data_IF_978062550440
#
_entry.id   IF_978062550440
#
_cell.length_a   1.000
_cell.length_b   1.000
_cell.length_c   1.000
_cell.angle_alpha   90.00
_cell.angle_beta   90.00
_cell.angle_gamma   90.00
#
_symmetry.space_group_name_H-M   'P 1'
#
loop_
_entity.id
_entity.type
_entity.pdbx_description
1 polymer ?
#
# COMPACT_ATOMS: atom_id res chain seq x y z
N UNK A 1 -5.76 3.49 18.12
CA UNK A 1 -6.19 2.15 17.11
C UNK A 1 -5.28 0.64 17.66
N UNK A 2 -6.38 0.04 17.87
CA UNK A 2 -6.28 -1.71 18.01
C UNK A 2 -5.27 -1.99 17.27
N UNK A 3 -4.30 -3.22 17.35
CA UNK A 3 -4.10 -3.87 16.37
C UNK A 3 -4.74 -4.88 15.09
N UNK A 4 -6.27 -4.96 15.34
CA UNK A 4 -6.79 -5.66 14.84
C UNK A 4 -7.81 -4.05 13.69
N UNK A 5 -8.05 -3.11 14.15
CA UNK A 5 -8.22 -1.56 13.69
C UNK A 5 -7.10 -1.49 13.06
N UNK A 6 -5.82 -1.37 13.19
CA UNK A 6 -4.60 -1.15 11.92
C UNK A 6 -4.65 -1.90 11.29
N UNK A 7 -4.52 -3.79 11.25
CA UNK A 7 -4.78 -4.99 10.13
C UNK A 7 -5.68 -4.52 9.28
N UNK A 8 -7.22 -4.05 9.79
CA UNK A 8 -8.07 -3.30 8.59
C UNK A 8 -7.62 -2.42 8.00
N UNK A 9 -7.43 -1.47 8.84
CA UNK A 9 -7.06 0.27 8.15
C UNK A 9 -6.15 -0.56 6.81
N UNK A 10 -4.94 -1.34 7.04
CA UNK A 10 -3.75 -1.51 6.28
C UNK A 10 -4.31 -2.07 5.37
N UNK A 11 -5.75 -3.10 4.80
CA UNK A 11 -6.18 -3.64 4.63
C UNK A 11 -7.22 -3.29 3.55
N UNK A 12 -7.71 -2.29 3.75
CA UNK A 12 -8.21 -1.12 3.47
C UNK A 12 -7.12 -0.61 2.27
N UNK A 13 -6.48 0.15 3.01
CA UNK A 13 -5.12 0.70 2.48
C UNK A 13 -5.23 -0.12 0.89
N UNK A 14 -4.56 -1.56 1.04
CA UNK A 14 -4.11 -2.38 -0.08
C UNK A 14 -5.32 -2.66 -1.02
N UNK A 15 -6.26 -2.91 -0.60
CA UNK A 15 -7.28 -2.83 -1.82
C UNK A 15 -7.23 -1.60 -2.52
N UNK A 16 -7.57 -0.44 -2.34
CA UNK A 16 -7.43 1.12 -2.88
C UNK A 16 -6.06 0.73 -3.56
N UNK A 17 -5.04 0.39 -3.26
CA UNK A 17 -3.72 0.70 -3.56
C UNK A 17 -3.74 -0.30 -5.06
N UNK A 18 -4.35 -1.56 -4.92
CA UNK A 18 -4.40 -2.39 -6.19
C UNK A 18 -5.13 -2.10 -6.79
N UNK A 19 -6.08 -1.60 -7.01
CA UNK A 19 -7.14 -0.55 -7.76
C UNK A 19 -6.68 0.80 -8.48
N UNK A 20 -5.89 1.63 -7.49
CA UNK A 20 -5.33 2.99 -7.85
C UNK A 20 -4.01 2.51 -8.85
N UNK A 21 -3.30 1.40 -8.46
CA UNK A 21 -2.03 0.93 -9.50
C UNK A 21 -2.25 0.25 -10.57
N UNK A 22 -3.67 -0.52 -10.35
CA UNK A 22 -4.38 -1.39 -11.78
C UNK A 22 -4.80 0.29 -12.92
N UNK A 23 -5.37 1.03 -12.10
CA UNK A 23 -5.96 2.17 -13.18
C UNK A 23 -4.04 3.06 -13.94
N UNK A 24 -3.50 3.44 -12.43
CA UNK A 24 -1.74 4.08 -13.44
C UNK A 24 -1.31 2.92 -13.84
N UNK A 25 -1.17 2.09 -14.38
CA UNK A 25 -0.85 0.93 -15.11
C UNK A 25 -1.39 0.95 -16.52
N UNK A 26 -2.83 1.29 -16.91
CA UNK A 26 -3.16 1.69 -17.71
C UNK A 26 -2.76 2.66 -18.52
N UNK A 27 -2.25 3.59 -17.83
CA UNK A 27 -1.57 4.82 -18.93
C UNK A 27 0.20 4.82 -18.58
N UNK A 28 0.61 3.94 -18.29
CA UNK A 28 2.25 2.73 -18.46
C UNK A 28 3.04 2.43 -19.68
N UNK A 29 3.96 2.41 -20.11
CA UNK A 29 4.26 1.59 -20.84
C UNK A 29 5.66 1.30 -20.37
N UNK A 30 6.30 0.45 -21.47
CA UNK A 30 7.95 0.51 -21.40
C UNK A 30 8.36 -0.39 -20.00
N UNK A 31 9.55 0.08 -19.38
CA UNK A 31 9.91 0.02 -18.21
C UNK A 31 8.92 0.54 -16.59
N UNK A 32 7.88 1.57 -17.41
CA UNK A 32 7.73 1.91 -15.96
C UNK A 32 6.45 1.36 -15.93
N UNK A 33 5.46 0.50 -17.56
CA UNK A 33 4.57 -0.34 -16.70
C UNK A 33 5.03 -1.48 -16.32
N UNK A 34 6.38 -2.38 -16.23
CA UNK A 34 6.86 -3.63 -15.74
C UNK A 34 7.18 -3.05 -14.24
N UNK A 35 7.79 -2.53 -14.09
CA UNK A 35 7.22 -1.90 -12.66
C UNK A 35 6.51 -1.30 -11.84
N UNK A 36 4.93 -1.29 -12.52
CA UNK A 36 3.58 -1.13 -12.12
C UNK A 36 3.25 -2.38 -12.02
N UNK A 37 3.08 -3.30 -12.45
CA UNK A 37 2.61 -4.82 -12.34
C UNK A 37 3.68 -5.47 -11.43
N UNK A 38 4.90 -5.57 -11.01
CA UNK A 38 5.73 -5.96 -9.89
C UNK A 38 5.11 -5.30 -8.77
N UNK A 39 4.80 -3.78 -8.68
CA UNK A 39 4.47 -3.69 -7.40
C UNK A 39 2.76 -3.82 -7.00
N UNK A 40 2.25 -3.91 -8.36
CA UNK A 40 0.82 -4.45 -8.31
C UNK A 40 0.60 -5.67 -7.11
N UNK A 41 1.61 -6.85 -8.13
CA UNK A 41 1.94 -8.10 -7.28
C UNK A 41 1.99 -8.11 -5.75
N UNK A 42 3.28 -6.58 -5.55
CA UNK A 42 3.85 -6.79 -4.23
C UNK A 42 2.61 -6.64 -3.15
N UNK A 43 1.86 -5.40 -3.71
CA UNK A 43 0.20 -5.14 -3.10
C UNK A 43 -0.69 -6.08 -2.63
N UNK A 44 -1.47 -6.96 -4.11
CA UNK A 44 -1.65 -8.49 -3.96
C UNK A 44 -1.24 -9.64 -2.96
N UNK A 45 0.06 -9.86 -2.46
CA UNK A 45 1.16 -10.31 -1.27
C UNK A 45 0.62 -9.86 -0.17
N UNK A 46 0.67 -8.81 -0.10
CA UNK A 46 0.17 -7.60 1.09
C UNK A 46 -1.01 -8.06 1.82
N UNK A 47 -2.20 -8.01 0.78
CA UNK A 47 -3.53 -8.00 1.08
C UNK A 47 -4.09 -9.75 1.31
N UNK A 48 -3.10 -10.52 0.66
CA UNK A 48 -3.30 -11.82 0.91
C UNK A 48 -3.07 -11.88 2.73
N UNK A 49 -1.53 -11.84 3.03
CA UNK A 49 -1.17 -11.49 4.27
C UNK A 49 -2.00 -11.43 5.10
N UNK A 50 -2.46 -9.89 4.89
CA UNK A 50 -3.08 -9.21 5.76
C UNK A 50 -4.21 -9.64 6.17
N UNK A 51 -5.29 -10.71 5.25
CA UNK A 51 -6.45 -11.19 4.70
C UNK A 51 -6.08 -12.79 5.77
N UNK A 52 -5.24 -13.35 5.57
CA UNK A 52 -4.62 -14.66 6.81
C UNK A 52 -4.40 -14.09 7.86
N UNK A 53 -3.90 -12.66 8.26
CA UNK A 53 -3.74 -12.60 9.81
C UNK A 53 -5.07 -12.07 10.42
N UNK A 54 -6.35 -11.51 9.95
CA UNK A 54 -7.07 -11.12 10.42
C UNK A 54 -7.81 -12.56 9.83
N UNK A 55 -7.79 -13.48 9.85
CA UNK A 55 -8.66 -14.73 9.61
C UNK A 55 -8.33 -15.55 11.07
N UNK A 56 -6.89 -15.35 11.40
CA UNK A 56 -6.26 -16.14 12.32
C UNK A 56 -6.55 -15.59 13.71
N UNK A 57 -6.74 -14.45 13.91
CA UNK A 57 -7.10 -13.47 15.37
C UNK A 57 -8.51 -13.49 15.27
N UNK A 58 -9.57 -15.00 14.44
CA UNK A 58 -11.22 -14.45 14.29
C UNK A 58 -11.61 -13.38 13.79
N UNK A 59 -11.24 -12.30 13.04
CA UNK A 59 -11.46 -11.49 12.60
C UNK A 59 -12.44 -11.65 10.94
N UNK A 60 -13.39 -10.90 10.81
CA UNK A 60 -13.73 -11.07 9.62
C UNK A 60 -13.04 -9.65 8.23
N UNK A 61 -12.29 -10.21 7.36
CA UNK A 61 -11.37 -9.04 6.92
C UNK A 61 -12.52 -8.44 6.16
N UNK A 62 -12.25 -6.87 6.07
CA UNK A 62 -12.83 -6.16 5.28
C UNK A 62 -12.80 -6.26 3.79
N UNK A 63 -13.92 -6.51 2.53
CA UNK A 63 -13.98 -6.88 2.02
C UNK A 63 -13.23 -5.32 0.58
N UNK A 64 -13.08 -5.64 -0.42
CA UNK A 64 -12.88 -4.49 -1.69
C UNK A 64 -14.22 -3.85 -1.64
N UNK A 65 -14.28 -2.75 -1.44
CA UNK A 65 -15.03 -1.85 -2.41
C UNK A 65 -14.86 -1.76 -3.56
N UNK A 66 -16.47 -1.73 -5.03
CA UNK A 66 -16.24 -1.96 -6.12
C UNK A 66 -15.47 -1.00 -6.88
N UNK A 67 -15.10 -0.01 -6.38
CA UNK A 67 -14.47 1.17 -6.77
C UNK A 67 -14.02 2.46 -5.78
N UNK A 68 -13.03 2.86 -5.88
CA UNK A 68 -12.32 3.69 -5.10
C UNK A 68 -12.62 5.07 -5.79
N UNK A 69 -12.56 6.39 -5.13
CA UNK A 69 -12.21 7.43 -5.21
C UNK A 69 -11.08 8.24 -5.64
N UNK A 70 -10.45 8.23 -6.80
CA UNK A 70 -9.10 9.07 -7.44
C UNK A 70 -8.62 10.43 -6.72
N UNK A 71 -7.70 10.54 -5.84
CA UNK A 71 -7.97 11.90 -5.84
C UNK A 71 -7.16 12.99 -6.68
N UNK A 72 -7.05 12.58 -7.89
CA UNK A 72 -6.94 13.63 -9.12
C UNK A 72 -6.90 12.03 -10.33
N UNK A 73 -7.68 12.96 -11.55
CA UNK A 73 -7.95 11.82 -13.15
C UNK A 73 -6.17 11.83 -13.13
N UNK A 74 -6.46 10.75 -13.76
CA UNK A 74 -5.13 9.85 -14.34
C UNK A 74 -5.52 9.75 -15.72
N UNK A 75 -4.97 10.43 -16.35
CA UNK A 75 -5.15 11.07 -18.23
C UNK A 75 -3.65 10.34 -18.55
N UNK A 76 -2.61 10.41 -18.27
CA UNK A 76 -1.32 10.34 -18.82
C UNK A 76 -0.08 9.87 -17.68
N UNK A 77 1.11 9.59 -18.40
CA UNK A 77 2.31 8.46 -17.39
C UNK A 77 2.51 9.69 -16.67
N UNK A 78 3.03 10.55 -16.25
CA UNK A 78 2.97 12.15 -15.21
C UNK A 78 1.98 11.97 -14.17
N UNK A 79 0.80 11.50 -14.54
CA UNK A 79 -0.44 11.54 -13.56
C UNK A 79 -0.79 9.99 -13.12
N UNK A 80 0.00 8.83 -13.88
CA UNK A 80 0.06 7.80 -13.27
C UNK A 80 1.13 7.72 -11.94
N UNK A 81 2.27 8.04 -12.55
CA UNK A 81 3.38 8.08 -11.81
C UNK A 81 3.47 8.84 -10.60
N UNK A 82 2.16 9.69 -10.63
CA UNK A 82 2.37 10.73 -9.16
C UNK A 82 0.91 10.06 -8.08
N UNK A 83 0.32 9.25 -8.97
CA UNK A 83 -0.98 8.59 -8.28
C UNK A 83 0.13 7.24 -7.52
N UNK A 84 0.69 6.95 -7.68
CA UNK A 84 1.37 5.29 -7.46
C UNK A 84 2.43 6.05 -6.23
N UNK A 85 3.30 7.01 -6.66
CA UNK A 85 3.93 8.15 -5.46
C UNK A 85 2.93 8.22 -4.35
N UNK A 86 1.93 8.67 -4.42
CA UNK A 86 0.71 9.32 -3.27
C UNK A 86 0.30 7.90 -3.12
N UNK A 87 0.19 6.71 -3.38
CA UNK A 87 -0.25 5.52 -2.48
C UNK A 87 0.31 5.24 -1.55
N UNK A 88 1.76 5.05 -2.24
CA UNK A 88 3.31 4.27 -1.43
C UNK A 88 3.60 5.46 -0.24
N UNK A 89 2.91 6.81 -0.49
CA UNK A 89 3.01 7.70 0.99
C UNK A 89 1.87 7.53 1.92
N UNK A 90 0.97 7.21 1.38
CA UNK A 90 -0.28 6.91 2.48
C UNK A 90 -0.07 5.30 2.90
N UNK A 91 0.15 4.58 2.20
CA UNK A 91 0.43 3.20 2.45
C UNK A 91 1.70 3.46 3.77
N UNK A 92 2.51 3.60 3.46
CA UNK A 92 3.81 3.81 4.34
C UNK A 92 2.94 4.42 5.77
N UNK A 93 2.56 5.43 5.51
CA UNK A 93 1.67 6.10 6.96
C UNK A 93 0.75 5.00 7.46
N UNK A 94 0.14 4.37 6.34
CA UNK A 94 -1.01 3.10 7.45
C UNK A 94 -0.02 2.17 8.16
N UNK A 95 1.53 1.34 7.27
CA UNK A 95 1.98 0.79 8.07
C UNK A 95 2.73 1.29 9.43
N UNK A 96 2.99 2.53 9.10
CA UNK A 96 3.71 2.94 10.66
C UNK A 96 2.74 3.15 11.71
N UNK A 97 1.41 3.09 11.29
CA UNK A 97 0.22 3.36 12.14
C UNK A 97 -0.19 1.33 13.25
N UNK A 98 0.25 0.35 12.40
CA UNK A 98 0.41 -0.83 12.56
C UNK A 98 1.31 -1.24 12.93
N UNK A 99 2.80 -0.46 12.72
CA UNK A 99 4.21 -0.93 13.63
C UNK A 99 3.59 -0.95 14.92
N UNK A 100 3.46 0.50 15.22
CA UNK A 100 3.01 1.14 16.62
C UNK A 100 1.80 0.29 17.11
N UNK A 101 0.76 -0.05 16.89
CA UNK A 101 -0.49 -0.92 17.25
C UNK A 101 -0.52 -2.56 16.98
N UNK A 102 0.91 -3.12 16.73
CA UNK A 102 1.12 -4.09 16.48
C UNK A 102 1.79 -4.75 17.75
N UNK A 103 0.72 -6.20 18.67
CA UNK A 103 0.75 -6.76 19.67
C UNK A 103 1.46 -8.10 19.64
N UNK A 104 1.72 -8.74 18.32
CA UNK A 104 2.28 -9.58 18.39
C UNK A 104 3.36 -9.45 16.89
N UNK A 105 4.61 -9.97 17.78
CA UNK A 105 5.71 -9.80 16.92
C UNK A 105 5.95 -9.79 15.68
N UNK A 106 4.95 -11.23 15.22
CA UNK A 106 5.17 -11.30 13.86
C UNK A 106 4.34 -10.20 12.73
N UNK A 107 3.22 -9.80 13.74
CA UNK A 107 2.31 -8.51 12.90
C UNK A 107 3.53 -7.60 12.91
N UNK A 108 4.17 -7.05 14.19
CA UNK A 108 5.17 -5.84 13.91
C UNK A 108 6.14 -6.44 13.18
N UNK A 109 6.92 -7.68 12.85
CA UNK A 109 7.83 -7.87 11.70
C UNK A 109 6.98 -7.76 9.75
N UNK A 110 5.72 -7.53 9.95
CA UNK A 110 5.43 -7.34 8.87
C UNK A 110 5.07 -6.21 7.92
N UNK A 111 4.78 -5.74 9.12
CA UNK A 111 4.43 -4.11 9.30
C UNK A 111 5.37 -3.35 8.87
N UNK A 112 6.95 -3.68 10.01
CA UNK A 112 8.10 -3.07 9.31
C UNK A 112 8.79 -2.97 8.10
N UNK A 113 8.91 -4.38 7.66
CA UNK A 113 8.93 -4.80 6.26
C UNK A 113 7.94 -4.28 5.13
N UNK A 114 7.19 -4.20 5.60
CA UNK A 114 5.86 -2.90 4.24
C UNK A 114 6.50 -1.93 4.83
N UNK A 115 6.68 -1.31 5.84
CA UNK A 115 6.59 0.23 5.73
C UNK A 115 8.21 0.27 5.00
N UNK A 116 9.14 -0.02 5.23
CA UNK A 116 10.16 0.28 4.69
C UNK A 116 9.75 -0.26 2.98
N UNK A 117 9.57 -1.25 2.16
CA UNK A 117 9.07 -1.48 1.14
C UNK A 117 8.32 -0.72 0.32
N UNK A 118 7.38 0.01 1.08
CA UNK A 118 6.44 1.63 0.48
C UNK A 118 7.37 2.43 0.38
N UNK A 119 8.44 2.66 1.68
CA UNK A 119 9.06 4.15 1.56
C UNK A 119 10.13 4.24 0.51
N UNK A 120 10.74 2.65 0.09
CA UNK A 120 11.61 2.40 -1.19
C UNK A 120 11.08 2.54 -2.49
N UNK A 121 10.03 2.11 -2.50
CA UNK A 121 9.11 1.91 -3.68
C UNK A 121 8.98 3.72 -3.83
N UNK A 122 8.78 4.39 -2.91
CA UNK A 122 8.42 5.89 -3.29
C UNK A 122 9.80 6.88 -4.06
N UNK A 123 11.33 6.22 -4.33
CA UNK A 123 12.15 7.02 -4.89
C UNK A 123 11.85 6.26 -6.04
N UNK A 124 11.44 5.32 -6.54
CA UNK A 124 11.36 4.52 -8.17
C UNK A 124 10.46 5.74 -8.57
N UNK A 125 9.06 6.12 -7.99
CA UNK A 125 7.90 6.86 -8.34
C UNK A 125 8.55 8.62 -8.36
N UNK A 126 9.60 9.16 -7.98
CA UNK A 126 9.64 10.16 -7.90
C UNK A 126 9.79 11.07 -7.18
N UNK A 127 9.85 10.13 -5.38
CA UNK A 127 9.64 10.59 -3.90
C UNK A 127 10.51 11.30 -3.70
N UNK A 128 11.54 11.97 -2.68
CA UNK A 128 13.03 12.28 -2.80
C UNK A 128 12.97 11.55 -0.79
N UNK A 129 14.06 11.11 -1.23
CA UNK A 129 14.50 10.58 0.73
C UNK A 129 13.96 11.27 1.73
N UNK A 130 13.62 10.91 2.50
CA UNK A 130 13.67 11.20 3.86
C UNK A 130 14.19 10.97 4.85
N UNK A 131 14.19 11.27 6.18
CA UNK A 131 14.60 10.88 7.20
C UNK A 131 14.35 9.27 7.72
N UNK A 132 13.08 9.31 7.64
CA UNK A 132 12.27 8.10 8.63
C UNK A 132 11.69 7.48 7.44
N UNK A 133 11.51 6.72 7.54
CA UNK A 133 10.02 5.88 6.76
C UNK A 133 8.58 6.44 7.44
N UNK A 134 7.83 6.74 6.51
CA UNK A 134 6.36 7.59 7.26
C UNK A 134 6.49 8.45 7.25
N UNK A 135 7.52 9.36 7.24
CA UNK A 135 7.38 10.86 7.97
C UNK A 135 6.89 11.31 6.63
N UNK A 136 5.40 12.10 7.12
CA UNK A 136 4.46 12.97 6.37
C UNK A 136 5.10 14.55 6.87
#
# INVERSE_FOLDING_TARGET
MTENEALQAALAGEHAALYGVGVAGGKLSGARFRAATTLYEQHRRRRDTLTDLLLEFGEKPAAAEPAYELPRAVTNAATATALVLLIEQRLAAVYGDLVESAEQAKVRTFAIQTLIATASAQLGWGGAPVAFPGQV
#
